data_IF_060553394677
#
_entry.id   IF_060553394677
#
_cell.length_a   1.000
_cell.length_b   1.000
_cell.length_c   1.000
_cell.angle_alpha   90.00
_cell.angle_beta   90.00
_cell.angle_gamma   90.00
#
_symmetry.space_group_name_H-M   'P 1'
#
loop_
_entity.id
_entity.type
_entity.pdbx_description
1 polymer ?
#
# COMPACT_ATOMS: atom_id res chain seq x y z
N UNK A 1 -27.98 -34.44 -14.83
CA UNK A 1 -27.57 -35.27 -14.07
C UNK A 1 -26.45 -35.07 -13.26
N UNK A 2 -25.71 -35.11 -12.15
CA UNK A 2 -24.69 -34.81 -11.53
C UNK A 2 -24.56 -33.32 -10.53
N UNK A 3 -25.12 -33.03 -9.55
CA UNK A 3 -24.79 -32.17 -8.84
C UNK A 3 -23.63 -32.33 -8.19
N UNK A 4 -22.43 -31.46 -7.55
CA UNK A 4 -21.43 -31.20 -7.42
C UNK A 4 -22.00 -30.09 -5.93
N UNK A 5 -22.44 -30.86 -5.06
CA UNK A 5 -22.26 -30.44 -3.40
C UNK A 5 -21.22 -29.25 -2.74
N UNK A 6 -21.17 -28.27 -2.23
CA UNK A 6 -20.51 -27.26 -2.02
C UNK A 6 -20.82 -27.26 -0.35
N UNK A 7 -19.26 -28.00 0.57
CA UNK A 7 -19.17 -28.06 2.16
C UNK A 7 -18.63 -27.00 2.48
N UNK A 8 -19.79 -26.14 2.92
CA UNK A 8 -19.19 -25.22 4.07
C UNK A 8 -18.86 -25.50 5.24
N UNK A 9 -17.70 -25.24 5.61
CA UNK A 9 -17.19 -25.78 6.88
C UNK A 9 -17.42 -24.41 8.22
N UNK A 10 -18.00 -24.27 8.64
CA UNK A 10 -18.36 -23.69 9.93
C UNK A 10 -17.38 -23.66 11.12
N UNK A 11 -16.59 -22.99 11.39
CA UNK A 11 -15.68 -23.80 12.49
C UNK A 11 -16.13 -22.67 13.96
N UNK A 12 -16.88 -23.24 14.52
CA UNK A 12 -17.15 -22.86 15.40
C UNK A 12 -16.52 -22.63 17.14
N UNK A 13 -15.87 -21.97 17.35
CA UNK A 13 -14.65 -21.72 18.36
C UNK A 13 -15.56 -21.28 19.46
N UNK A 14 -15.75 -22.49 20.47
CA UNK A 14 -16.00 -22.43 21.84
C UNK A 14 -14.99 -22.13 23.04
N UNK A 15 -14.96 -21.13 23.58
CA UNK A 15 -14.03 -20.92 24.93
C UNK A 15 -14.69 -21.72 26.08
N UNK A 16 -13.85 -22.13 26.42
CA UNK A 16 -14.29 -22.89 28.06
C UNK A 16 -13.16 -22.17 29.07
N UNK A 17 -13.72 -21.27 29.83
CA UNK A 17 -12.92 -21.07 30.76
C UNK A 17 -12.69 -22.20 32.16
N UNK A 18 -11.60 -23.02 32.37
CA UNK A 18 -11.44 -23.76 33.49
C UNK A 18 -10.38 -23.10 34.82
N UNK A 19 -10.66 -22.52 35.52
CA UNK A 19 -9.78 -22.47 36.54
C UNK A 19 -9.27 -23.32 37.40
N UNK A 20 -8.22 -23.74 37.64
CA UNK A 20 -7.47 -24.66 39.01
C UNK A 20 -6.73 -23.93 39.56
N UNK A 21 -6.49 -24.37 40.63
CA UNK A 21 -5.76 -23.23 41.93
C UNK A 21 -4.73 -24.54 42.14
N UNK A 22 -3.56 -24.26 42.95
CA UNK A 22 -2.76 -24.81 43.90
C UNK A 22 -2.13 -25.42 43.91
N UNK A 23 -0.53 -25.51 43.83
CA UNK A 23 0.43 -26.73 44.14
C UNK A 23 1.60 -26.02 44.37
N UNK A 24 2.15 -25.80 45.14
CA UNK A 24 3.64 -25.26 45.35
C UNK A 24 4.75 -26.74 44.92
N UNK A 25 5.42 -26.83 44.39
CA UNK A 25 7.08 -27.14 44.55
C UNK A 25 8.30 -26.90 44.00
N UNK A 26 9.41 -26.43 44.01
CA UNK A 26 10.51 -25.83 44.00
C UNK A 26 11.62 -26.85 43.20
N UNK A 27 12.29 -26.76 41.96
CA UNK A 27 13.72 -27.33 42.10
C UNK A 27 14.17 -26.49 40.55
N UNK A 28 15.36 -26.45 40.96
CA UNK A 28 16.49 -25.64 39.96
C UNK A 28 17.10 -26.27 38.52
N UNK A 29 16.96 -25.92 38.32
CA UNK A 29 17.14 -26.11 36.28
C UNK A 29 18.06 -25.06 35.89
N UNK A 30 18.76 -24.36 35.80
CA UNK A 30 19.30 -23.32 34.79
C UNK A 30 19.83 -23.96 33.82
N UNK A 31 18.44 -23.31 32.56
CA UNK A 31 19.37 -23.89 31.16
C UNK A 31 18.97 -22.55 30.43
N UNK A 32 20.35 -21.79 30.13
CA UNK A 32 20.17 -20.51 29.30
C UNK A 32 20.28 -20.67 28.16
N UNK A 33 18.87 -21.09 27.23
CA UNK A 33 18.77 -20.89 25.80
C UNK A 33 19.19 -19.38 25.71
N UNK A 34 19.98 -19.40 24.91
CA UNK A 34 20.56 -18.12 23.88
C UNK A 34 19.29 -18.38 22.63
N UNK A 35 18.03 -17.83 22.79
CA UNK A 35 16.71 -17.43 21.59
C UNK A 35 17.56 -16.45 21.01
N UNK A 36 18.44 -16.60 20.20
CA UNK A 36 18.43 -15.55 18.80
C UNK A 36 17.22 -15.08 18.39
N UNK A 37 16.61 -14.41 18.92
CA UNK A 37 15.01 -13.92 18.28
C UNK A 37 15.22 -12.69 17.21
N UNK A 38 15.78 -13.65 15.88
CA UNK A 38 15.10 -13.06 14.18
C UNK A 38 13.72 -12.65 14.94
N UNK A 39 13.50 -11.25 15.52
CA UNK A 39 12.10 -10.94 15.40
C UNK A 39 11.57 -10.39 14.41
N UNK A 40 10.86 -11.50 13.62
CA UNK A 40 9.84 -11.31 12.19
C UNK A 40 8.82 -10.72 13.18
N UNK A 41 7.97 -9.36 13.02
CA UNK A 41 7.72 -8.48 13.06
C UNK A 41 5.97 -9.20 12.34
N UNK A 42 5.65 -10.04 12.63
CA UNK A 42 4.44 -10.51 12.16
C UNK A 42 3.40 -9.56 12.37
N UNK A 43 3.21 -8.43 11.40
CA UNK A 43 1.92 -7.66 11.68
C UNK A 43 0.67 -8.23 12.19
N UNK A 44 0.20 -7.71 13.40
CA UNK A 44 -1.35 -7.88 13.41
C UNK A 44 -2.27 -7.09 13.29
N UNK A 45 -3.10 -7.77 12.01
CA UNK A 45 -3.72 -6.88 11.31
C UNK A 45 -5.54 -6.25 12.72
N UNK A 46 -5.33 -5.56 12.93
CA UNK A 46 -6.56 -5.14 13.62
C UNK A 46 -7.73 -4.74 12.59
N UNK A 47 -8.70 -5.21 12.58
CA UNK A 47 -10.27 -5.08 11.71
C UNK A 47 -10.34 -3.21 11.44
N UNK A 48 -10.07 -2.97 9.89
CA UNK A 48 -10.49 -1.73 9.72
C UNK A 48 -9.22 -0.41 9.00
N UNK A 49 -7.74 -1.01 9.83
CA UNK A 49 -6.79 -0.67 9.00
C UNK A 49 -5.75 -1.12 8.14
N UNK A 50 -5.59 -0.60 7.44
CA UNK A 50 -4.53 -0.83 5.95
C UNK A 50 -3.13 -0.65 6.49
N UNK A 51 -2.88 -1.79 6.52
CA UNK A 51 -1.34 -1.14 7.07
C UNK A 51 0.09 -0.71 6.40
N UNK A 52 0.62 0.06 6.75
CA UNK A 52 1.58 0.59 5.82
C UNK A 52 2.76 -0.28 5.24
N UNK A 53 2.86 -0.81 4.17
CA UNK A 53 3.85 -1.14 3.45
C UNK A 53 4.19 -0.69 2.45
N UNK A 54 5.78 -0.78 2.47
CA UNK A 54 6.43 0.04 1.53
C UNK A 54 6.93 -0.55 0.25
N UNK A 55 6.92 0.10 -0.76
CA UNK A 55 7.10 -0.23 -1.90
C UNK A 55 8.85 -0.63 -2.37
N UNK A 56 9.26 -1.94 -2.88
CA UNK A 56 10.69 -1.70 -3.21
C UNK A 56 11.22 -0.37 -3.84
N UNK A 57 12.37 -0.27 -4.21
CA UNK A 57 12.32 1.08 -4.98
C UNK A 57 12.71 0.27 -6.43
N UNK A 58 12.91 -1.19 -6.71
CA UNK A 58 12.57 -1.57 -8.17
C UNK A 58 10.82 -1.36 -8.57
N UNK A 59 10.31 -1.65 -7.96
CA UNK A 59 8.92 -1.25 -8.07
C UNK A 59 8.12 0.00 -8.27
N UNK A 60 8.65 0.95 -7.34
CA UNK A 60 8.76 2.83 -7.46
C UNK A 60 9.03 3.14 -9.01
N UNK A 61 10.28 2.19 -9.16
CA UNK A 61 11.11 2.50 -10.53
C UNK A 61 10.42 2.36 -11.60
N UNK A 62 9.72 1.21 -11.35
CA UNK A 62 8.58 0.86 -12.40
C UNK A 62 7.66 1.25 -13.05
N UNK A 63 6.76 1.49 -11.59
CA UNK A 63 5.71 2.15 -11.46
C UNK A 63 5.37 3.60 -12.60
N UNK A 64 6.95 4.18 -12.29
CA UNK A 64 6.86 5.66 -12.14
C UNK A 64 7.31 5.60 -13.98
N UNK A 65 8.26 4.50 -14.55
CA UNK A 65 8.17 4.13 -15.86
C UNK A 65 7.14 3.83 -16.63
N UNK A 66 5.92 2.85 -16.49
CA UNK A 66 4.82 2.47 -16.40
C UNK A 66 4.29 3.88 -17.21
N UNK A 67 4.23 4.83 -16.24
CA UNK A 67 3.43 5.79 -16.41
C UNK A 67 4.07 7.00 -17.02
N UNK A 68 4.89 6.75 -17.72
CA UNK A 68 5.75 7.33 -18.57
C UNK A 68 5.64 8.88 -18.32
N UNK A 69 6.21 9.55 -17.43
CA UNK A 69 6.14 10.49 -16.64
C UNK A 69 6.56 11.68 -17.86
N UNK A 70 6.23 13.04 -17.62
CA UNK A 70 6.61 14.42 -18.61
C UNK A 70 6.60 15.60 -17.24
N UNK A 71 7.36 16.06 -17.88
CA UNK A 71 7.88 17.65 -17.15
C UNK A 71 6.64 17.93 -16.60
N UNK A 72 5.48 18.03 -17.37
CA UNK A 72 4.08 18.86 -17.37
C UNK A 72 2.96 17.87 -16.43
N UNK A 73 3.62 16.58 -16.15
CA UNK A 73 2.67 15.84 -15.14
C UNK A 73 2.82 16.23 -13.59
N UNK A 74 1.15 15.94 -13.24
CA UNK A 74 1.20 16.28 -11.76
C UNK A 74 0.64 14.76 -11.10
N UNK A 75 1.74 14.52 -10.33
CA UNK A 75 1.46 12.68 -9.64
C UNK A 75 0.80 13.01 -8.59
N UNK A 76 -0.32 11.96 -8.27
CA UNK A 76 -1.04 12.24 -7.04
C UNK A 76 -0.76 10.65 -6.87
N UNK A 77 0.04 10.48 -5.23
CA UNK A 77 -0.21 9.14 -4.70
C UNK A 77 -0.75 9.07 -3.83
N UNK A 78 -1.96 7.70 -4.07
CA UNK A 78 -2.65 7.97 -2.29
C UNK A 78 -2.85 6.66 -1.69
N UNK A 79 -2.15 7.10 -0.55
CA UNK A 79 -2.16 6.04 0.61
C UNK A 79 -0.74 6.22 0.47
N UNK A 80 0.15 7.42 0.54
CA UNK A 80 1.39 8.07 0.35
C UNK A 80 2.29 7.12 1.25
N UNK A 81 2.11 6.63 2.56
CA UNK A 81 2.69 6.54 3.74
C UNK A 81 3.82 7.22 3.89
N UNK A 82 5.38 7.01 3.65
CA UNK A 82 6.30 7.87 4.42
C UNK A 82 7.11 8.98 3.16
N UNK A 83 6.02 8.36 1.89
CA UNK A 83 6.45 9.77 0.62
C UNK A 83 7.33 8.87 -0.20
N UNK A 84 7.86 7.60 -0.27
CA UNK A 84 8.94 7.17 -1.21
C UNK A 84 8.01 6.97 -2.69
N UNK A 85 7.48 6.77 -3.11
CA UNK A 85 6.58 6.79 -4.78
C UNK A 85 7.06 8.56 -4.91
N UNK A 86 6.08 9.61 -3.84
CA UNK A 86 6.37 11.10 -4.24
C UNK A 86 7.34 11.66 -4.72
N UNK A 87 8.32 11.18 -3.44
CA UNK A 87 9.68 11.39 -3.61
C UNK A 87 10.28 11.16 -5.01
N UNK A 88 10.19 9.87 -4.68
CA UNK A 88 11.35 9.41 -6.46
C UNK A 88 10.79 9.74 -7.48
N UNK A 89 9.40 10.00 -7.83
CA UNK A 89 9.09 10.69 -8.75
C UNK A 89 9.30 12.37 -8.98
N UNK A 90 9.68 13.15 -7.58
CA UNK A 90 10.11 14.26 -7.64
C UNK A 90 11.60 14.12 -8.18
N UNK A 91 12.20 13.28 -7.53
CA UNK A 91 14.06 13.72 -7.23
C UNK A 91 14.20 12.98 -9.09
N UNK A 92 13.71 11.79 -9.45
CA UNK A 92 13.79 11.36 -10.93
C UNK A 92 13.22 12.28 -12.17
N UNK A 93 12.54 13.20 -11.60
CA UNK A 93 11.95 13.39 -13.24
C UNK A 93 11.57 15.01 -12.93
N UNK A 94 11.89 15.88 -11.90
CA UNK A 94 11.71 17.09 -11.73
C UNK A 94 10.11 17.52 -11.68
N UNK A 95 9.25 16.90 -11.19
CA UNK A 95 7.85 16.84 -11.42
C UNK A 95 6.94 17.39 -9.92
N UNK A 96 5.92 17.75 -10.38
CA UNK A 96 5.39 18.64 -9.27
C UNK A 96 4.76 16.99 -8.40
N UNK A 97 4.53 16.21 -7.58
CA UNK A 97 4.01 15.25 -6.97
C UNK A 97 3.31 15.44 -5.34
N UNK A 98 2.24 14.88 -5.18
CA UNK A 98 1.32 14.87 -4.16
C UNK A 98 0.71 14.02 -3.61
N UNK A 99 1.40 13.47 -2.10
CA UNK A 99 1.31 12.35 -1.54
C UNK A 99 -0.33 12.59 -0.63
N UNK A 100 -1.22 11.75 -0.69
CA UNK A 100 -2.10 11.56 0.23
C UNK A 100 -1.73 10.79 1.36
N UNK A 101 -2.22 10.80 2.60
CA UNK A 101 -2.02 9.55 3.20
C UNK A 101 -2.85 10.22 4.89
N UNK A 102 -3.37 9.69 5.55
CA UNK A 102 -4.51 9.76 6.84
C UNK A 102 -3.43 9.88 7.98
N UNK A 103 -2.78 9.03 7.57
CA UNK A 103 -1.75 9.21 9.28
C UNK A 103 -0.86 10.25 9.57
N UNK A 104 -1.26 11.11 9.86
CA UNK A 104 -0.67 12.85 10.29
C UNK A 104 0.98 12.08 10.80
N UNK A 105 1.56 11.17 10.91
CA UNK A 105 2.86 10.65 11.77
C UNK A 105 3.77 10.61 10.53
N UNK A 106 3.23 9.77 9.16
CA UNK A 106 3.53 9.21 8.39
C UNK A 106 3.72 10.41 7.32
N UNK A 107 3.08 11.10 7.40
CA UNK A 107 2.82 12.56 6.60
C UNK A 107 4.02 13.36 7.17
N UNK A 108 3.97 13.79 8.55
CA UNK A 108 5.59 14.31 8.93
C UNK A 108 6.53 13.52 8.75
N UNK A 109 6.60 12.33 8.55
CA UNK A 109 7.66 11.76 7.80
C UNK A 109 8.00 11.69 6.61
N UNK A 110 6.93 11.89 6.03
CA UNK A 110 7.28 12.09 4.49
C UNK A 110 7.67 13.42 4.09
N UNK A 111 7.40 14.54 4.95
CA UNK A 111 7.71 15.73 4.98
C UNK A 111 9.18 15.87 5.49
N UNK A 112 10.15 14.57 6.33
CA UNK A 112 11.29 14.87 6.58
C UNK A 112 12.02 14.38 5.74
N UNK A 113 11.67 13.33 4.68
CA UNK A 113 12.13 12.49 3.94
C UNK A 113 12.41 13.20 2.48
N UNK A 114 11.44 14.17 1.94
CA UNK A 114 11.89 15.01 0.75
C UNK A 114 12.25 16.41 1.14
N UNK A 115 12.57 16.60 2.71
CA UNK A 115 13.41 17.48 2.91
C UNK A 115 15.03 16.90 3.17
N UNK A 116 15.10 16.10 3.44
CA UNK A 116 16.53 15.32 3.49
C UNK A 116 16.67 14.44 1.92
N UNK A 117 16.12 14.68 1.16
CA UNK A 117 16.00 14.20 -0.66
C UNK A 117 16.26 15.66 -1.36
N UNK A 118 16.16 16.92 -0.82
CA UNK A 118 15.88 18.01 -1.36
C UNK A 118 15.12 18.11 -2.09
N UNK A 119 13.59 17.74 -2.32
CA UNK A 119 12.65 17.97 -3.24
C UNK A 119 11.35 18.95 -2.87
N UNK A 120 11.69 19.09 -1.78
CA UNK A 120 10.31 19.78 -0.31
C UNK A 120 10.11 21.06 -1.17
N UNK A 121 10.17 21.84 -2.47
CA UNK A 121 9.76 22.48 -3.30
C UNK A 121 8.97 21.96 -4.65
N UNK A 122 9.33 20.27 -4.79
CA UNK A 122 8.34 19.73 -5.87
C UNK A 122 7.24 18.71 -5.56
N UNK A 123 7.03 18.67 -4.01
CA UNK A 123 6.05 17.67 -3.24
C UNK A 123 5.74 18.63 -2.30
N UNK A 124 4.40 17.99 -2.01
CA UNK A 124 3.11 18.51 -0.96
C UNK A 124 2.81 17.00 -0.11
N UNK A 125 2.33 16.77 1.18
CA UNK A 125 1.80 16.05 2.00
C UNK A 125 0.91 16.07 2.16
N UNK A 126 -0.28 15.70 2.22
CA UNK A 126 -2.26 16.56 2.98
C UNK A 126 -2.36 14.99 3.66
N UNK A 127 -2.52 15.07 4.68
CA UNK A 127 -3.25 14.20 5.67
C UNK A 127 -4.74 14.53 5.91
N UNK A 128 -5.12 13.82 4.55
CA UNK A 128 -6.21 13.55 3.97
C UNK A 128 -6.61 12.38 3.76
N UNK A 129 -8.12 12.38 4.07
CA UNK A 129 -8.41 10.91 3.39
C UNK A 129 -9.00 11.01 2.08
N UNK A 130 -8.56 9.92 1.35
CA UNK A 130 -8.44 9.36 -0.28
C UNK A 130 -9.95 9.75 -0.69
N UNK A 131 -10.59 9.56 0.15
CA UNK A 131 -12.38 9.52 -0.78
C UNK A 131 -12.94 10.47 -0.27
N UNK A 132 -12.14 11.85 0.42
CA UNK A 132 -12.46 13.18 0.29
C UNK A 132 -11.83 14.19 -0.98
N UNK A 133 -10.15 13.76 -1.67
CA UNK A 133 -9.89 14.49 -2.05
C UNK A 133 -10.23 14.75 -3.01
N UNK A 134 -9.65 16.12 -3.83
CA UNK A 134 -10.03 16.43 -5.15
C UNK A 134 -8.64 15.84 -6.23
N UNK A 135 -8.76 14.61 -6.92
CA UNK A 135 -7.80 14.34 -7.70
C UNK A 135 -8.29 14.83 -9.48
N UNK A 136 -8.99 16.30 -9.73
CA UNK A 136 -9.01 16.45 -10.64
C UNK A 136 -7.98 17.09 -11.46
N UNK A 137 -6.59 17.68 -10.80
CA UNK A 137 -5.43 17.96 -11.57
C UNK A 137 -4.45 17.39 -11.41
N UNK A 138 -4.87 15.95 -10.98
CA UNK A 138 -3.78 14.46 -11.53
C UNK A 138 -3.75 14.79 -12.78
N UNK A 139 -2.51 14.37 -13.35
CA UNK A 139 -2.38 13.26 -14.74
C UNK A 139 -1.53 12.25 -14.43
N UNK A 140 -1.41 12.02 -13.38
CA UNK A 140 -0.89 10.25 -13.47
C UNK A 140 -1.08 10.12 -11.63
N UNK A 141 -1.82 9.21 -11.49
CA UNK A 141 -2.57 8.86 -9.79
C UNK A 141 -1.45 7.15 -9.89
N UNK A 142 -0.92 7.24 -8.55
CA UNK A 142 -0.16 5.82 -8.19
C UNK A 142 -1.26 5.44 -6.86
N UNK A 143 -0.90 3.91 -6.52
CA UNK A 143 -2.05 3.38 -5.93
C UNK A 143 -1.20 1.86 -5.70
N UNK A 144 -1.34 1.55 -3.80
CA UNK A 144 -0.56 0.39 -3.82
C UNK A 144 -1.23 -0.04 -2.58
N UNK A 145 -3.04 -0.33 -2.74
CA UNK A 145 -4.25 -0.11 -1.74
C UNK A 145 -4.74 -1.21 -1.98
N UNK A 146 -5.80 -2.46 -1.07
CA UNK A 146 -5.75 -3.22 -0.84
C UNK A 146 -7.38 -3.47 -1.93
N UNK A 147 -7.78 -4.47 -2.98
CA UNK A 147 -9.04 -4.27 -3.91
C UNK A 147 -10.03 -3.82 -3.09
N UNK A 148 -10.63 -3.99 -2.18
CA UNK A 148 -11.96 -3.14 -1.74
C UNK A 148 -11.56 -1.70 -1.29
N UNK A 149 -10.24 -1.41 -0.98
CA UNK A 149 -9.85 0.18 -1.09
C UNK A 149 -9.98 0.75 -2.28
N UNK A 150 -9.55 0.21 -3.38
CA UNK A 150 -9.16 0.33 -4.99
C UNK A 150 -10.92 0.45 -5.41
N UNK A 151 -11.52 -0.60 -5.41
CA UNK A 151 -13.20 -0.71 -5.67
C UNK A 151 -13.56 0.66 -5.11
N UNK A 152 -13.85 1.04 -3.90
CA UNK A 152 -14.56 2.41 -3.36
C UNK A 152 -13.50 3.53 -3.92
N UNK A 153 -12.45 3.81 -4.41
CA UNK A 153 -12.01 4.63 -5.00
C UNK A 153 -12.00 4.87 -6.21
N UNK A 154 -12.49 4.01 -7.10
CA UNK A 154 -12.53 3.62 -8.32
C UNK A 154 -13.52 4.76 -8.89
N UNK A 155 -14.86 5.64 -8.21
CA UNK A 155 -15.81 6.00 -8.84
C UNK A 155 -15.53 7.43 -8.86
N UNK A 156 -14.54 7.78 -7.61
CA UNK A 156 -13.69 9.18 -7.88
C UNK A 156 -12.80 9.69 -8.71
N UNK A 157 -12.05 8.65 -9.41
CA UNK A 157 -11.50 8.43 -10.19
C UNK A 157 -11.78 8.53 -11.56
N UNK A 158 -13.15 7.74 -12.25
CA UNK A 158 -13.58 7.76 -12.77
C UNK A 158 -14.48 9.01 -13.12
N UNK A 159 -15.23 9.77 -12.06
CA UNK A 159 -15.62 11.20 -12.67
C UNK A 159 -14.49 12.13 -12.40
N UNK A 160 -13.23 12.22 -11.69
CA UNK A 160 -12.56 13.01 -11.89
C UNK A 160 -11.54 13.42 -12.44
N UNK A 161 -10.34 12.53 -12.79
CA UNK A 161 -9.57 12.39 -14.12
C UNK A 161 -10.22 12.60 -15.10
N UNK A 162 -9.14 13.08 -16.03
CA UNK A 162 -9.58 13.57 -17.52
C UNK A 162 -9.11 12.61 -18.57
N UNK A 163 -9.44 12.35 -19.35
CA UNK A 163 -9.02 11.86 -20.40
C UNK A 163 -7.52 11.79 -20.95
N UNK A 164 -6.63 10.55 -21.07
CA UNK A 164 -5.25 10.64 -21.48
C UNK A 164 -4.50 11.03 -20.04
N UNK A 165 -5.02 10.93 -18.55
CA UNK A 165 -4.76 10.81 -16.85
C UNK A 165 -4.07 9.16 -17.08
N UNK A 166 -3.27 8.91 -16.18
CA UNK A 166 -2.81 7.55 -16.11
C UNK A 166 -2.64 7.27 -14.84
N UNK A 167 -3.30 5.90 -14.47
CA UNK A 167 -3.72 5.04 -12.98
C UNK A 167 -2.15 3.67 -13.00
N UNK A 168 -1.60 4.05 -11.98
CA UNK A 168 -0.85 2.78 -12.11
C UNK A 168 -0.92 2.10 -11.02
N UNK A 169 -1.42 0.88 -10.45
CA UNK A 169 -1.62 0.09 -9.08
C UNK A 169 -0.43 -0.73 -9.16
N UNK A 170 -0.03 -1.25 -7.70
CA UNK A 170 1.00 -2.29 -7.40
C UNK A 170 0.32 -3.12 -7.36
N UNK A 171 0.53 -4.34 -7.52
CA UNK A 171 -0.28 -5.54 -6.83
C UNK A 171 -1.81 -5.79 -6.70
N UNK A 172 -2.62 -4.73 -7.00
CA UNK A 172 -4.20 -5.04 -6.71
C UNK A 172 -4.35 -4.27 -7.67
N UNK A 173 -5.19 -4.89 -8.82
CA UNK A 173 -6.03 -4.14 -9.53
C UNK A 173 -7.53 -3.07 -9.34
N UNK A 174 -7.77 -2.18 -10.44
CA UNK A 174 -8.89 -1.29 -9.64
C UNK A 174 -9.86 -2.36 -10.54
N UNK A 175 -10.99 -2.41 -9.74
CA UNK A 175 -12.01 -3.48 -10.18
C UNK A 175 -12.77 -3.01 -11.35
N UNK A 176 -12.94 -3.57 -12.63
CA UNK A 176 -14.12 -3.38 -13.33
C UNK A 176 -12.64 -2.34 -14.36
N UNK A 177 -11.90 -2.29 -14.36
CA UNK A 177 -10.87 -1.71 -15.35
C UNK A 177 -10.20 -2.92 -15.82
N UNK A 178 -9.60 -2.68 -16.71
CA UNK A 178 -8.63 -3.63 -17.77
C UNK A 178 -7.38 -2.64 -18.15
N UNK A 179 -6.26 -3.33 -17.54
CA UNK A 179 -5.10 -2.61 -17.71
C UNK A 179 -4.18 -2.72 -18.92
N UNK A 180 -3.84 -1.08 -19.20
CA UNK A 180 -3.35 -1.12 -21.00
C UNK A 180 -2.13 -1.96 -20.89
N UNK A 181 -1.15 -2.02 -19.32
CA UNK A 181 -0.68 -3.02 -19.64
C UNK A 181 0.13 -3.02 -18.28
N UNK A 182 0.39 -4.74 -18.47
CA UNK A 182 1.00 -5.16 -16.58
C UNK A 182 2.04 -5.79 -17.28
N UNK A 183 3.13 -5.16 -16.33
CA UNK A 183 4.03 -6.15 -15.82
C UNK A 183 4.48 -6.68 -14.82
N UNK A 184 5.71 -7.25 -14.38
CA UNK A 184 6.20 -8.18 -13.06
C UNK A 184 7.68 -7.99 -12.81
N UNK A 185 7.73 -7.29 -11.60
CA UNK A 185 8.87 -7.17 -10.80
C UNK A 185 9.39 -7.97 -10.05
N UNK A 186 10.68 -8.60 -9.84
CA UNK A 186 11.12 -9.87 -8.98
C UNK A 186 11.40 -9.39 -7.61
N UNK A 187 10.35 -9.75 -6.75
CA UNK A 187 10.50 -9.77 -5.41
C UNK A 187 11.48 -10.63 -5.03
N UNK A 188 11.78 -10.29 -3.58
CA UNK A 188 13.60 -10.63 -3.15
C UNK A 188 12.62 -11.94 -1.99
N UNK A 189 11.93 -12.19 -1.47
CA UNK A 189 11.67 -13.28 -0.75
C UNK A 189 10.23 -14.12 -0.32
N UNK A 190 9.15 -13.16 -1.01
CA UNK A 190 7.53 -13.76 -1.32
C UNK A 190 7.07 -13.97 -2.12
N UNK A 191 7.15 -12.88 -3.59
CA UNK A 191 6.13 -13.12 -4.38
C UNK A 191 7.08 -12.23 -5.04
N UNK A 192 6.75 -12.62 -6.59
CA UNK A 192 6.87 -11.06 -7.78
C UNK A 192 5.68 -10.55 -7.65
N UNK A 193 6.10 -8.88 -7.69
CA UNK A 193 5.27 -7.34 -7.71
C UNK A 193 4.87 -7.50 -9.11
N UNK A 194 3.26 -7.28 -8.92
CA UNK A 194 2.75 -7.23 -10.37
C UNK A 194 2.66 -5.15 -10.34
N UNK A 195 2.56 -4.74 -11.80
CA UNK A 195 2.42 -3.25 -11.77
C UNK A 195 1.36 -3.24 -13.00
N UNK A 196 0.36 -2.57 -13.11
CA UNK A 196 -0.15 -2.66 -13.79
C UNK A 196 -0.52 -1.07 -14.13
N UNK A 197 -0.92 -0.87 -15.63
CA UNK A 197 -1.25 0.73 -15.99
C UNK A 197 -2.45 0.88 -16.66
N UNK A 198 -3.19 1.61 -16.32
CA UNK A 198 -4.36 1.83 -16.96
C UNK A 198 -4.48 3.43 -17.29
N UNK A 199 -5.08 3.57 -18.87
CA UNK A 199 -4.95 5.02 -19.76
C UNK A 199 -6.53 5.16 -19.26
N UNK A 200 -6.79 6.48 -18.54
CA UNK A 200 -8.17 7.29 -18.10
C UNK A 200 -8.96 7.75 -20.00
N UNK A 201 -10.20 6.96 -20.60
CA UNK A 201 -10.46 7.03 -22.36
C UNK A 201 -11.39 7.94 -21.96
#
# INVERSE_FOLDING_TARGET
MRAVVALSARITYKRTMRQTRLGNLWLLGSILMLVCGCGSSVAVWTDGEVPFVRSTPEVIDRMLEMARLKTEDVLYDIGSGDGAIVIRAAKKYGIKAIGIEIDQELVAKARRNAFREKVEHLVEFRAQDAFTVDVSPATVVTLYMLPEFNAKLRPILDRQLRPGSRVVSHDYPVEGWVPDQIDRVKGTFAHDHTVMLFEIR
#
